data_IF_003936255034
#
_entry.id   IF_003936255034
#
_cell.length_a   1.000
_cell.length_b   1.000
_cell.length_c   1.000
_cell.angle_alpha   90.00
_cell.angle_beta   90.00
_cell.angle_gamma   90.00
#
_symmetry.space_group_name_H-M   'P 1'
#
loop_
_entity.id
_entity.type
_entity.pdbx_description
1 polymer ?
#
# COMPACT_ATOMS: atom_id res chain seq x y z
N UNK A 1 8.97 -4.15 3.32
CA UNK A 1 7.65 -5.17 2.48
C UNK A 1 7.36 -5.23 1.11
N UNK A 2 6.85 -5.15 0.87
CA UNK A 2 6.13 -5.32 -0.50
C UNK A 2 4.98 -6.14 -1.16
N UNK A 3 3.79 -5.79 -1.54
CA UNK A 3 2.89 -6.69 -2.07
C UNK A 3 2.43 -5.97 -3.25
N UNK A 4 2.17 -7.12 -4.11
CA UNK A 4 1.57 -6.69 -5.60
C UNK A 4 -0.05 -7.27 -5.51
N UNK A 5 -0.30 -6.90 -6.52
CA UNK A 5 -2.35 -7.13 -6.23
C UNK A 5 -2.78 -6.80 -7.29
N UNK A 6 -3.37 -7.23 -8.09
CA UNK A 6 -4.51 -6.86 -8.95
C UNK A 6 -5.18 -6.51 -8.64
N UNK A 7 -5.98 -4.77 -8.91
CA UNK A 7 -7.17 -4.14 -8.73
C UNK A 7 -8.28 -3.91 -9.93
N UNK A 8 -9.44 -3.94 -9.85
CA UNK A 8 -10.33 -3.61 -10.77
C UNK A 8 -9.98 -1.90 -10.47
N UNK A 9 -10.62 -1.21 -12.14
CA UNK A 9 -10.27 -0.33 -12.92
C UNK A 9 -11.75 0.24 -12.80
N UNK A 10 -12.39 1.34 -12.00
CA UNK A 10 -13.53 2.21 -12.02
C UNK A 10 -13.71 2.87 -13.79
N UNK A 11 -13.06 3.26 -14.39
CA UNK A 11 -12.96 4.03 -15.34
C UNK A 11 -12.94 3.02 -16.53
N UNK A 12 -13.14 1.75 -16.80
CA UNK A 12 -12.34 0.85 -17.63
C UNK A 12 -13.28 -0.10 -18.32
N UNK A 13 -14.33 -0.31 -17.52
CA UNK A 13 -15.24 -1.37 -17.87
C UNK A 13 -14.95 -2.57 -17.11
N UNK A 14 -16.41 -3.28 -16.85
CA UNK A 14 -16.22 -4.67 -15.66
C UNK A 14 -14.95 -5.32 -15.90
N UNK A 15 -13.88 -5.33 -16.58
CA UNK A 15 -12.63 -6.75 -16.74
C UNK A 15 -11.71 -5.51 -16.98
N UNK A 16 -11.59 -4.47 -16.90
CA UNK A 16 -10.64 -3.48 -16.62
C UNK A 16 -9.60 -3.87 -15.19
N UNK A 17 -8.36 -4.14 -15.24
CA UNK A 17 -7.65 -4.36 -14.04
C UNK A 17 -6.23 -3.56 -14.40
N UNK A 18 -5.81 -3.36 -12.93
CA UNK A 18 -4.42 -2.84 -13.37
C UNK A 18 -3.61 -3.32 -11.81
N UNK A 19 -2.62 -3.59 -11.75
CA UNK A 19 -0.97 -4.39 -10.99
C UNK A 19 -0.94 -2.97 -9.97
N UNK A 20 -1.05 -3.00 -8.66
CA UNK A 20 -1.11 -1.82 -7.82
C UNK A 20 0.42 -2.89 -7.08
N UNK A 21 1.98 -2.37 -6.66
CA UNK A 21 3.04 -2.63 -6.22
C UNK A 21 3.17 -1.09 -4.69
N UNK A 22 3.09 -2.19 -3.89
CA UNK A 22 3.06 -1.32 -2.52
C UNK A 22 4.54 -1.74 -1.64
N UNK A 23 4.84 -0.35 -1.08
CA UNK A 23 6.52 -1.13 -0.88
C UNK A 23 6.29 -0.15 0.59
N UNK A 24 6.30 -0.58 1.20
CA UNK A 24 6.43 0.21 2.95
C UNK A 24 8.04 0.65 3.22
N UNK A 25 8.75 1.74 3.90
CA UNK A 25 9.48 2.04 3.84
C UNK A 25 9.69 2.62 5.42
N UNK A 26 11.02 2.20 5.67
CA UNK A 26 11.05 2.76 7.61
C UNK A 26 12.87 2.97 7.15
N UNK A 27 13.21 4.16 7.27
CA UNK A 27 12.32 5.36 7.11
C UNK A 27 12.56 5.73 5.74
N UNK A 28 11.63 6.94 5.64
CA UNK A 28 11.71 7.51 4.43
C UNK A 28 10.07 8.12 4.07
N UNK A 29 8.92 7.65 5.39
CA UNK A 29 7.92 8.13 5.18
C UNK A 29 7.65 9.73 4.87
N UNK A 30 6.42 10.28 4.34
CA UNK A 30 6.26 11.73 3.96
C UNK A 30 6.36 12.41 5.00
N UNK A 31 5.75 11.84 5.72
CA UNK A 31 5.66 12.58 7.30
C UNK A 31 7.05 12.14 8.51
N UNK A 32 8.03 11.52 7.72
CA UNK A 32 8.96 11.25 8.76
C UNK A 32 8.65 9.49 9.16
N UNK A 33 9.58 8.91 9.93
CA UNK A 33 10.22 7.58 10.24
C UNK A 33 9.03 6.12 8.82
N UNK A 34 7.89 5.73 9.25
CA UNK A 34 7.40 4.72 8.39
C UNK A 34 6.21 5.14 7.25
N UNK A 35 6.43 4.68 6.25
CA UNK A 35 5.29 4.82 5.36
C UNK A 35 5.10 3.92 4.49
N UNK A 36 4.13 4.16 3.71
CA UNK A 36 4.29 3.12 2.53
C UNK A 36 3.73 4.55 1.06
N UNK A 37 4.78 3.81 -0.01
CA UNK A 37 3.98 3.96 -1.42
C UNK A 37 3.64 2.93 -2.06
N UNK A 38 3.10 3.46 -3.11
CA UNK A 38 2.44 2.42 -4.09
C UNK A 38 2.67 2.91 -5.71
N UNK A 39 3.08 1.95 -6.39
CA UNK A 39 2.93 2.18 -8.14
C UNK A 39 1.91 1.24 -8.77
N UNK A 40 1.29 1.87 -9.49
CA UNK A 40 0.26 1.46 -10.49
C UNK A 40 0.72 1.12 -12.20
N UNK A 41 0.57 0.09 -12.59
CA UNK A 41 1.47 -0.75 -13.53
C UNK A 41 0.66 -1.56 -13.94
N UNK A 42 1.32 -2.74 -15.07
CA UNK A 42 1.40 -3.91 -15.31
C UNK A 42 1.97 -4.75 -14.95
N UNK A 43 2.10 -5.99 -15.01
CA UNK A 43 2.62 -7.42 -14.03
C UNK A 43 2.45 -8.32 -15.43
N UNK A 44 3.49 -9.15 -15.75
CA UNK A 44 3.07 -10.08 -17.00
C UNK A 44 3.57 -11.46 -16.43
N UNK A 45 4.07 -11.33 -14.92
CA UNK A 45 4.11 -12.77 -13.91
C UNK A 45 5.76 -12.88 -13.52
N UNK A 46 6.45 -12.09 -14.75
CA UNK A 46 7.78 -11.94 -14.28
C UNK A 46 8.36 -10.61 -13.90
N UNK A 47 7.62 -9.25 -14.30
CA UNK A 47 7.94 -8.00 -14.72
C UNK A 47 6.90 -7.10 -14.63
N UNK A 48 7.08 -5.97 -13.28
CA UNK A 48 6.40 -4.83 -13.17
C UNK A 48 6.64 -3.92 -13.77
N UNK A 49 5.93 -3.39 -15.02
CA UNK A 49 5.62 -1.98 -15.60
C UNK A 49 4.99 -0.50 -15.00
N UNK A 50 5.76 0.22 -14.32
CA UNK A 50 5.28 1.46 -14.01
C UNK A 50 4.51 2.00 -14.89
N UNK A 51 3.06 2.45 -14.58
CA UNK A 51 2.58 3.77 -15.87
C UNK A 51 2.96 4.91 -15.98
N UNK A 52 2.91 5.04 -14.78
CA UNK A 52 4.06 6.46 -14.69
C UNK A 52 5.31 6.34 -14.36
N UNK A 53 5.81 7.85 -14.25
CA UNK A 53 7.62 8.23 -14.80
C UNK A 53 7.67 7.98 -13.51
N UNK A 54 9.43 7.64 -13.51
CA UNK A 54 9.88 7.15 -12.27
C UNK A 54 9.97 8.34 -11.01
N UNK A 55 10.05 9.64 -11.49
CA UNK A 55 10.01 10.47 -10.26
C UNK A 55 8.60 10.97 -9.67
N UNK A 56 7.36 10.16 -9.67
CA UNK A 56 5.87 9.96 -9.26
C UNK A 56 6.22 9.66 -8.18
N UNK A 57 5.92 9.97 -7.05
CA UNK A 57 5.72 9.26 -6.25
C UNK A 57 4.13 9.25 -5.46
N UNK A 58 3.34 7.93 -5.57
CA UNK A 58 2.43 7.62 -4.93
C UNK A 58 2.36 7.50 -3.86
N UNK A 59 1.56 8.03 -2.40
CA UNK A 59 1.18 7.62 -1.10
C UNK A 59 0.13 6.70 -0.84
N UNK A 60 0.11 5.82 -0.14
CA UNK A 60 -1.30 5.36 0.50
C UNK A 60 -1.75 6.15 1.25
N UNK A 61 -0.95 6.83 2.15
CA UNK A 61 -1.68 7.77 2.96
C UNK A 61 -0.87 9.02 2.60
N UNK A 62 -1.22 10.42 2.87
CA UNK A 62 -0.58 11.36 3.43
C UNK A 62 -0.25 11.28 5.09
N UNK A 63 -1.07 10.80 5.84
CA UNK A 63 -0.91 11.22 7.48
C UNK A 63 0.50 10.30 7.42
N UNK A 64 0.66 10.36 8.75
CA UNK A 64 2.03 9.71 9.63
C UNK A 64 1.98 8.44 9.64
N UNK A 65 0.64 7.88 10.43
CA UNK A 65 0.59 6.44 10.90
C UNK A 65 -0.29 5.16 9.36
N UNK A 66 0.26 5.36 8.44
CA UNK A 66 -0.40 4.29 7.69
C UNK A 66 0.90 3.12 7.61
N UNK A 67 1.58 2.08 7.13
CA UNK A 67 2.33 1.30 7.33
C UNK A 67 1.46 -0.32 6.86
N UNK A 68 2.50 -0.91 6.62
CA UNK A 68 2.49 -2.70 6.02
C UNK A 68 0.82 -3.05 5.51
N UNK A 69 0.17 -1.70 4.88
CA UNK A 69 -0.72 -2.14 4.24
C UNK A 69 -0.84 -3.53 3.63
N UNK A 70 -1.73 -4.19 4.03
CA UNK A 70 -2.05 -5.80 3.05
C UNK A 70 -3.60 -5.93 2.60
N UNK A 71 -3.58 -6.14 1.60
CA UNK A 71 -4.74 -6.34 0.51
C UNK A 71 -5.38 -7.96 0.75
N UNK A 72 -6.36 -8.00 1.40
CA UNK A 72 -7.67 -9.05 1.26
C UNK A 72 -7.52 -9.94 0.23
N UNK A 73 -7.19 -11.28 0.26
CA UNK A 73 -7.22 -12.06 -1.10
C UNK A 73 -8.75 -12.74 -1.18
N UNK A 74 -8.77 -13.19 -2.33
CA UNK A 74 -9.76 -14.44 -2.49
C UNK A 74 -11.25 -13.36 -2.15
N UNK A 75 -11.88 -12.18 -2.22
CA UNK A 75 -13.12 -11.78 -1.88
C UNK A 75 -13.69 -11.85 -3.77
N UNK A 76 -15.28 -11.62 -3.52
CA UNK A 76 -16.14 -11.41 -4.28
C UNK A 76 -15.71 -10.83 -5.62
N UNK A 77 -15.74 -10.68 -6.53
CA UNK A 77 -15.21 -10.09 -7.75
C UNK A 77 -16.05 -9.09 -7.70
N UNK A 78 -17.90 -9.10 -7.35
CA UNK A 78 -18.84 -7.75 -6.72
C UNK A 78 -18.26 -7.50 -5.79
N UNK A 79 -17.34 -7.69 -4.95
CA UNK A 79 -16.90 -6.58 -3.53
C UNK A 79 -15.51 -5.69 -3.94
N UNK A 80 -15.83 -4.38 -3.66
CA UNK A 80 -14.72 -3.78 -3.95
C UNK A 80 -13.08 -4.18 -3.35
N UNK A 81 -11.91 -4.14 -3.50
CA UNK A 81 -10.96 -4.52 -2.88
C UNK A 81 -10.85 -3.89 -1.43
N UNK A 82 -10.01 -4.49 -0.17
CA UNK A 82 -10.08 -3.90 1.01
C UNK A 82 -8.84 -4.60 1.44
N UNK A 83 -8.23 -3.12 1.69
CA UNK A 83 -7.06 -3.32 2.36
C UNK A 83 -6.70 -2.46 4.13
N UNK A 84 -6.34 -3.38 5.02
CA UNK A 84 -5.62 -3.33 5.75
C UNK A 84 -4.30 -2.94 6.43
N UNK A 85 -4.17 -1.52 6.64
CA UNK A 85 -2.93 -0.96 7.04
C UNK A 85 -2.69 -0.72 8.82
N UNK A 86 -1.87 -1.06 8.83
CA UNK A 86 -1.06 -0.45 10.76
C UNK A 86 -0.98 1.12 11.02
N UNK A 87 -1.61 1.48 11.89
CA UNK A 87 -2.41 2.72 12.04
C UNK A 87 -1.25 3.15 13.05
N UNK A 88 -0.07 3.36 12.48
CA UNK A 88 1.13 3.50 13.96
C UNK A 88 2.49 4.03 12.97
N UNK A 89 3.41 4.31 13.78
CA UNK A 89 4.75 4.23 13.11
C UNK A 89 5.60 4.24 13.59
N UNK A 90 7.07 3.77 13.26
CA UNK A 90 8.02 3.24 14.34
C UNK A 90 8.99 4.43 14.39
N UNK A 91 8.36 5.21 14.38
CA UNK A 91 9.27 6.86 14.88
C UNK A 91 8.79 6.54 15.95
N UNK A 92 7.61 6.59 16.79
CA UNK A 92 7.34 6.57 17.97
C UNK A 92 6.29 5.33 18.67
N UNK A 93 6.17 4.28 17.76
CA UNK A 93 5.50 3.28 18.13
C UNK A 93 5.81 2.17 19.80
N UNK A 94 7.15 2.51 19.99
CA UNK A 94 7.66 2.22 21.23
C UNK A 94 7.54 2.96 22.53
N UNK A 95 6.96 4.10 22.08
CA UNK A 95 6.78 5.17 23.15
C UNK A 95 5.09 5.60 23.69
N UNK A 96 4.40 4.74 22.71
CA UNK A 96 2.70 4.60 23.15
C UNK A 96 2.93 3.90 24.29
N UNK A 97 1.69 4.06 25.29
CA UNK A 97 1.18 3.71 26.38
C UNK A 97 0.86 2.11 26.13
N UNK A 98 0.53 1.43 24.91
CA UNK A 98 0.21 -0.26 24.73
C UNK A 98 1.39 -0.30 23.80
N UNK A 99 3.14 0.00 24.22
CA UNK A 99 4.18 -0.14 23.51
C UNK A 99 4.40 -1.79 23.55
N UNK A 100 3.93 -2.79 24.75
CA UNK A 100 4.09 -4.24 23.98
C UNK A 100 3.32 -4.83 23.06
N UNK A 101 2.03 -4.03 22.70
CA UNK A 101 1.30 -4.21 22.12
C UNK A 101 1.11 -2.95 20.85
N UNK A 102 2.08 -3.25 20.16
CA UNK A 102 2.49 -2.16 19.24
C UNK A 102 1.40 -1.94 17.87
N UNK A 103 0.79 -1.09 17.51
CA UNK A 103 -0.04 -0.96 16.45
C UNK A 103 -1.51 -1.27 17.21
N UNK A 104 -1.77 -1.37 18.29
CA UNK A 104 -3.34 -1.43 18.70
C UNK A 104 -4.04 0.10 18.95
#
# INVERSE_FOLDING_TARGET
MSTLTEVPVEAGGPHRTRWVLKIGLNPGGLQGGSGEQYFVGSFDGARFINDNPPFTTLWTDYGKDCYCALTFNNLPRTQAPVMLGWMNNWQYAGKVPTAPWRGR
#
